data_IF_747960225581
#
_entry.id   IF_747960225581
#
_cell.length_a   1.000
_cell.length_b   1.000
_cell.length_c   1.000
_cell.angle_alpha   90.00
_cell.angle_beta   90.00
_cell.angle_gamma   90.00
#
_symmetry.space_group_name_H-M   'P 1'
#
loop_
_entity.id
_entity.type
_entity.pdbx_description
1 polymer ?
#
# COMPACT_ATOMS: atom_id res chain seq x y z
N UNK A 1 -14.56 -2.86 -10.44
CA UNK A 1 -13.44 -1.72 -9.70
C UNK A 1 -11.85 -2.72 -9.29
N UNK A 2 -10.80 -2.88 -9.83
CA UNK A 2 -10.29 -3.59 -9.09
C UNK A 2 -9.45 -2.77 -7.77
N UNK A 3 -9.24 -3.70 -6.88
CA UNK A 3 -9.27 -3.76 -5.31
C UNK A 3 -8.14 -3.73 -4.97
N UNK A 4 -7.39 -3.22 -3.83
CA UNK A 4 -5.79 -3.22 -3.27
C UNK A 4 -5.60 -3.68 -1.50
N UNK A 5 -5.71 -4.12 -0.94
CA UNK A 5 -6.09 -4.26 0.48
C UNK A 5 -4.79 -4.42 0.92
N UNK A 6 -4.26 -4.29 2.26
CA UNK A 6 -3.05 -4.26 3.20
C UNK A 6 -4.21 -4.32 4.63
N UNK A 7 -3.43 -5.74 5.02
CA UNK A 7 -3.57 -6.27 5.98
C UNK A 7 -3.29 -6.24 7.03
N UNK A 8 -2.95 -5.48 8.31
CA UNK A 8 -1.71 -5.47 8.84
C UNK A 8 -1.91 -5.08 10.39
N UNK A 9 -1.37 -5.30 11.67
CA UNK A 9 -1.38 -4.60 13.29
C UNK A 9 -0.35 -3.35 13.13
N UNK A 10 0.25 -2.64 12.32
CA UNK A 10 1.42 -2.01 12.23
C UNK A 10 3.07 -2.60 12.57
N UNK A 11 2.91 -4.28 12.13
CA UNK A 11 4.63 -4.85 12.42
C UNK A 11 4.59 -5.17 10.29
N UNK A 12 5.76 -5.17 9.79
CA UNK A 12 6.47 -5.86 8.28
C UNK A 12 6.38 -7.12 8.58
N UNK A 13 6.67 -7.63 9.63
CA UNK A 13 6.32 -9.58 9.60
C UNK A 13 4.66 -9.83 9.65
N UNK A 14 3.62 -9.22 10.29
CA UNK A 14 2.47 -9.19 10.25
C UNK A 14 1.75 -8.55 9.18
N UNK A 15 2.34 -7.97 7.89
CA UNK A 15 1.43 -7.35 7.00
C UNK A 15 1.47 -8.15 5.95
N UNK A 16 -0.15 -8.42 5.18
CA UNK A 16 -0.49 -9.15 4.18
C UNK A 16 -1.10 -8.33 3.12
N UNK A 17 -0.75 -7.96 1.78
CA UNK A 17 -0.93 -7.46 0.63
C UNK A 17 -1.96 -8.54 -0.25
N UNK A 18 -2.73 -7.43 -0.62
CA UNK A 18 -3.92 -8.34 -1.21
C UNK A 18 -4.15 -7.79 -2.93
N UNK A 19 -4.77 -8.16 -4.10
CA UNK A 19 -5.41 -7.44 -5.25
C UNK A 19 -6.32 -8.60 -5.49
N UNK A 20 -7.43 -7.94 -5.84
CA UNK A 20 -8.54 -8.26 -6.10
C UNK A 20 -8.96 -9.56 -5.16
N UNK A 21 -8.65 -9.67 -4.04
CA UNK A 21 -8.93 -10.69 -2.41
C UNK A 21 -7.78 -11.88 -2.71
N UNK A 22 -6.89 -11.66 -4.02
CA UNK A 22 -6.35 -12.79 -3.88
C UNK A 22 -5.03 -12.07 -2.74
N UNK A 23 -4.21 -13.35 -1.91
CA UNK A 23 -3.08 -12.71 -1.45
C UNK A 23 -1.47 -12.56 -2.21
N UNK A 24 -1.12 -11.63 -1.78
CA UNK A 24 0.07 -11.86 -3.23
C UNK A 24 1.50 -12.40 -2.71
N UNK A 25 2.01 -12.87 -3.02
CA UNK A 25 3.59 -13.37 -1.91
C UNK A 25 4.57 -12.42 -3.12
N UNK A 26 5.71 -12.40 -2.31
CA UNK A 26 6.79 -11.67 -3.19
C UNK A 26 7.17 -10.08 -3.26
N UNK A 27 6.04 -9.78 -2.53
CA UNK A 27 5.98 -8.14 -2.33
C UNK A 27 6.81 -7.37 -1.18
N UNK A 28 7.56 -6.30 -1.85
CA UNK A 28 9.12 -5.76 -1.46
C UNK A 28 8.35 -4.55 -0.72
N UNK A 29 8.01 -3.68 -1.67
CA UNK A 29 7.58 -2.53 -1.04
C UNK A 29 6.43 -1.91 -1.59
N UNK A 30 5.08 -1.56 -1.27
CA UNK A 30 4.10 -0.35 -1.58
C UNK A 30 4.13 0.88 -1.30
N UNK A 31 3.53 1.77 -2.07
CA UNK A 31 3.64 3.24 -1.77
C UNK A 31 2.18 3.66 -2.74
N UNK A 32 1.48 4.27 -1.53
CA UNK A 32 0.40 4.66 -2.18
C UNK A 32 0.44 5.79 -1.26
N UNK A 33 0.52 7.35 -1.91
CA UNK A 33 0.46 8.43 -2.09
C UNK A 33 -1.25 9.34 -2.75
N UNK A 34 -2.17 9.28 -1.79
CA UNK A 34 -3.67 9.78 -2.66
C UNK A 34 -3.36 11.47 -2.13
N UNK A 35 -3.83 11.95 -2.49
CA UNK A 35 -4.28 13.32 -2.12
C UNK A 35 -5.72 13.94 -3.11
N UNK A 36 -6.46 14.71 -2.45
CA UNK A 36 -7.78 15.09 -2.69
C UNK A 36 -7.37 16.27 -3.88
N UNK A 37 -5.94 17.12 -4.17
CA UNK A 37 -5.87 18.02 -4.99
C UNK A 37 -5.26 17.22 -6.60
N UNK A 38 -5.72 16.10 -6.19
CA UNK A 38 -5.46 15.15 -7.52
C UNK A 38 -3.99 14.30 -7.39
N UNK A 39 -3.34 13.99 -6.39
CA UNK A 39 -1.98 13.26 -6.52
C UNK A 39 -2.82 11.71 -6.59
N UNK A 40 -2.14 10.96 -7.24
CA UNK A 40 -2.85 9.59 -7.24
C UNK A 40 -1.41 8.62 -7.58
N UNK A 41 -0.47 8.45 -6.33
CA UNK A 41 0.87 7.19 -6.72
C UNK A 41 0.21 6.22 -5.77
N UNK A 42 0.52 4.81 -6.77
CA UNK A 42 -0.38 3.53 -6.19
C UNK A 42 0.52 2.66 -7.08
N UNK A 43 1.89 2.76 -5.75
CA UNK A 43 2.96 1.47 -6.52
C UNK A 43 3.13 0.57 -5.73
N UNK A 44 3.45 -0.59 -6.46
CA UNK A 44 3.75 -2.16 -5.84
C UNK A 44 5.27 -2.56 -6.62
N UNK A 45 6.17 -2.97 -5.66
CA UNK A 45 7.32 -3.49 -5.85
C UNK A 45 7.23 -5.27 -5.77
N UNK A 46 7.49 -6.24 -6.51
CA UNK A 46 7.40 -7.35 -5.80
C UNK A 46 8.12 -7.90 -6.96
N UNK A 47 8.18 -9.39 -6.03
CA UNK A 47 9.53 -10.32 -7.11
C UNK A 47 8.49 -11.41 -8.08
N UNK A 48 8.57 -11.63 -9.29
CA UNK A 48 7.76 -12.62 -9.51
C UNK A 48 7.77 -13.82 -10.31
N UNK A 49 7.01 -15.03 -10.42
CA UNK A 49 7.21 -16.19 -10.04
C UNK A 49 8.63 -16.68 -11.14
N UNK A 50 8.77 -15.58 -12.00
CA UNK A 50 10.16 -15.49 -12.52
C UNK A 50 11.20 -15.13 -12.01
N UNK A 51 11.15 -15.05 -10.68
CA UNK A 51 12.36 -14.23 -10.14
C UNK A 51 12.97 -13.15 -10.73
N UNK A 52 11.99 -12.35 -11.21
CA UNK A 52 12.73 -11.24 -11.72
C UNK A 52 11.69 -9.89 -10.93
N UNK A 53 12.29 -9.35 -10.54
CA UNK A 53 11.44 -7.78 -9.54
C UNK A 53 10.82 -6.69 -10.72
N UNK A 54 9.58 -6.32 -10.57
CA UNK A 54 8.97 -6.04 -11.38
C UNK A 54 8.42 -4.39 -10.27
N UNK A 55 8.18 -3.47 -10.76
CA UNK A 55 7.46 -2.30 -10.58
C UNK A 55 7.24 -1.67 -10.92
N UNK A 56 5.35 -1.18 -10.61
CA UNK A 56 4.14 -1.34 -11.42
C UNK A 56 2.92 -0.18 -10.72
N UNK A 57 2.42 0.55 -11.88
CA UNK A 57 1.30 1.39 -10.93
C UNK A 57 -0.11 0.52 -11.01
N UNK A 58 -0.29 0.09 -9.49
CA UNK A 58 -0.89 -1.16 -9.54
C UNK A 58 -2.12 -1.22 -10.51
N UNK A 59 -3.09 0.05 -10.24
CA UNK A 59 -4.27 0.21 -11.22
C UNK A 59 -4.30 0.63 -12.35
N UNK A 60 -3.05 1.01 -13.14
CA UNK A 60 -2.66 1.13 -14.49
C UNK A 60 -2.23 0.52 -15.40
N UNK A 61 -0.91 -0.49 -14.61
CA UNK A 61 -0.14 -1.36 -15.37
C UNK A 61 -0.25 -2.47 -15.13
N UNK A 62 -0.76 -3.66 -15.89
CA UNK A 62 -0.50 -4.85 -16.17
C UNK A 62 0.88 -5.56 -15.28
N UNK A 63 0.14 -6.58 -13.78
CA UNK A 63 0.68 -7.40 -13.20
C UNK A 63 1.24 -8.44 -13.55
N UNK A 64 2.49 -8.20 -14.22
CA UNK A 64 3.11 -9.49 -15.05
C UNK A 64 3.48 -10.32 -13.88
N UNK A 65 3.66 -11.86 -13.73
CA UNK A 65 4.39 -12.78 -13.42
C UNK A 65 3.62 -12.72 -11.54
N UNK A 66 2.58 -12.24 -11.24
CA UNK A 66 2.22 -11.95 -9.73
C UNK A 66 1.93 -13.19 -8.99
N UNK A 67 2.85 -13.30 -8.12
CA UNK A 67 2.97 -14.71 -6.95
C UNK A 67 1.67 -14.62 -5.93
N UNK A 68 0.39 -15.39 -6.19
CA UNK A 68 -0.46 -15.60 -5.29
C UNK A 68 0.18 -16.83 -4.32
N UNK A 69 -0.34 -16.38 -3.06
CA UNK A 69 -0.18 -17.35 -1.82
C UNK A 69 -1.51 -17.74 -1.31
N UNK A 70 -1.67 -18.89 -0.78
CA UNK A 70 -2.65 -19.20 0.19
C UNK A 70 -2.77 -18.39 1.36
N UNK A 71 -4.23 -18.07 2.03
CA UNK A 71 -4.51 -17.21 3.26
C UNK A 71 -3.49 -18.17 4.16
N UNK A 72 -2.58 -17.14 4.92
CA UNK A 72 -1.46 -17.55 5.73
C UNK A 72 -2.05 -17.25 7.24
N UNK A 73 -3.27 -16.69 7.05
CA UNK A 73 -3.57 -16.39 8.78
C UNK A 73 -4.96 -17.26 9.43
N UNK A 74 -4.83 -17.59 10.93
CA UNK A 74 -5.79 -18.12 11.59
C UNK A 74 -6.65 -16.84 11.34
N UNK A 75 -7.82 -17.57 12.00
CA UNK A 75 -9.20 -16.46 12.15
C UNK A 75 -8.74 -15.87 13.31
N UNK A 76 -7.82 -16.25 14.58
CA UNK A 76 -7.85 -15.20 15.47
C UNK A 76 -6.36 -14.22 15.07
N UNK A 77 -5.81 -14.10 14.34
CA UNK A 77 -4.89 -13.61 13.62
C UNK A 77 -5.10 -12.11 12.87
N UNK A 78 -6.31 -12.49 11.91
CA UNK A 78 -7.46 -11.59 11.73
C UNK A 78 -8.33 -10.62 12.08
N UNK A 79 -8.50 -11.32 13.57
CA UNK A 79 -9.29 -10.11 14.32
C UNK A 79 -8.58 -9.13 15.32
N UNK A 80 -7.06 -9.84 15.57
CA UNK A 80 -6.06 -8.31 15.61
C UNK A 80 -5.35 -7.34 14.46
N UNK A 81 -6.12 -7.63 13.57
CA UNK A 81 -5.61 -6.70 12.42
C UNK A 81 -7.27 -5.85 12.20
N UNK A 82 -6.05 -4.91 10.69
CA UNK A 82 -7.13 -3.81 10.19
C UNK A 82 -6.94 -3.97 9.15
N UNK A 83 -8.10 -3.57 8.29
CA UNK A 83 -7.95 -3.84 6.62
C UNK A 83 -8.12 -2.44 6.02
N UNK A 84 -7.05 -1.81 5.24
CA UNK A 84 -7.35 -0.78 4.84
C UNK A 84 -7.37 -1.51 3.14
N UNK A 85 -8.41 -1.20 2.31
CA UNK A 85 -8.52 -1.05 1.09
C UNK A 85 -8.76 -0.17 0.39
N UNK A 86 -8.43 -0.19 -0.61
CA UNK A 86 -8.63 1.19 -2.09
C UNK A 86 -9.25 -0.01 -2.98
N UNK A 87 -10.22 0.77 -3.65
CA UNK A 87 -10.88 0.77 -4.85
C UNK A 87 -10.89 1.84 -5.68
N UNK A 88 -10.14 1.41 -6.92
CA UNK A 88 -10.53 2.34 -7.61
C UNK A 88 -9.72 2.10 -9.33
N UNK A 89 -10.13 2.80 -10.33
CA UNK A 89 -9.80 2.78 -11.94
C UNK A 89 -8.85 3.39 -12.14
N UNK A 90 -7.63 3.41 -11.23
CA UNK A 90 -6.75 4.37 -11.06
C UNK A 90 -6.27 5.80 -11.22
N UNK A 91 -7.77 6.52 -10.96
CA UNK A 91 -7.81 7.96 -10.96
C UNK A 91 -8.77 8.31 -9.37
N UNK A 92 -8.21 9.42 -8.66
CA UNK A 92 -8.80 10.10 -7.81
C UNK A 92 -9.84 10.09 -7.65
N UNK A 93 -10.69 10.82 -8.55
CA UNK A 93 -12.06 10.91 -8.49
C UNK A 93 -12.82 9.65 -8.52
N UNK A 94 -12.41 8.65 -8.88
CA UNK A 94 -13.20 7.37 -8.96
C UNK A 94 -12.70 6.18 -7.79
N UNK A 95 -11.94 6.76 -6.95
CA UNK A 95 -11.36 6.34 -5.61
C UNK A 95 -11.96 5.92 -4.63
N UNK A 96 -12.21 4.83 -3.93
CA UNK A 96 -13.13 4.93 -2.53
C UNK A 96 -11.65 4.11 -1.52
N UNK A 97 -11.66 4.85 -0.49
CA UNK A 97 -10.39 4.30 0.35
C UNK A 97 -11.55 3.82 1.53
N UNK A 98 -11.51 2.69 2.31
CA UNK A 98 -12.18 1.37 2.85
C UNK A 98 -11.01 1.24 3.75
N UNK A 99 -11.46 1.29 5.69
CA UNK A 99 -10.66 1.12 6.64
C UNK A 99 -11.28 0.06 7.65
N UNK A 100 -11.29 -1.08 7.48
CA UNK A 100 -11.89 -2.16 8.01
C UNK A 100 -13.71 -2.29 7.90
N UNK A 101 -13.89 -2.17 6.27
CA UNK A 101 -14.81 -2.10 5.32
C UNK A 101 -15.83 -0.93 5.56
N UNK A 102 -15.49 -0.03 6.34
CA UNK A 102 -16.46 1.07 6.80
C UNK A 102 -15.08 1.98 5.41
N UNK A 103 -15.98 2.99 4.95
CA UNK A 103 -15.57 4.35 4.32
C UNK A 103 -14.83 5.46 4.85
N UNK A 104 -13.36 5.68 4.94
CA UNK A 104 -12.68 6.97 5.12
C UNK A 104 -13.28 8.48 5.06
N UNK A 105 -14.38 8.75 5.53
CA UNK A 105 -15.21 9.89 4.81
C UNK A 105 -14.36 11.18 5.60
N UNK A 106 -13.89 12.36 4.61
CA UNK A 106 -13.53 13.09 5.33
C UNK A 106 -12.08 12.84 5.02
N UNK A 107 -11.23 11.49 4.36
CA UNK A 107 -10.08 11.82 3.74
C UNK A 107 -9.94 12.60 3.26
N UNK A 108 -8.59 13.41 3.20
CA UNK A 108 -7.80 14.59 2.19
C UNK A 108 -6.51 13.88 1.58
N UNK A 109 -6.23 12.96 2.59
CA UNK A 109 -4.59 12.43 2.11
C UNK A 109 -4.79 11.18 2.80
N UNK A 110 -4.17 10.17 2.01
CA UNK A 110 -3.49 9.17 2.02
C UNK A 110 -1.85 8.65 2.17
N UNK A 111 -1.57 8.62 2.81
CA UNK A 111 0.29 7.98 2.89
C UNK A 111 0.73 6.45 3.16
N UNK A 112 0.60 5.51 2.61
CA UNK A 112 1.33 4.71 2.63
C UNK A 112 2.72 4.02 2.31
N UNK A 113 3.86 3.65 3.42
CA UNK A 113 4.85 3.69 2.73
C UNK A 113 5.68 2.26 3.61
N UNK A 114 5.59 1.08 2.69
CA UNK A 114 5.68 -0.01 3.27
C UNK A 114 6.56 -0.62 2.91
N UNK A 115 7.83 -0.98 3.30
CA UNK A 115 8.78 -1.34 2.78
C UNK A 115 10.10 -2.41 3.65
N UNK A 116 9.91 -3.45 3.16
CA UNK A 116 10.73 -4.99 4.07
C UNK A 116 11.94 -4.65 3.42
N UNK A 117 13.03 -4.91 4.55
CA UNK A 117 14.54 -5.38 4.23
C UNK A 117 15.00 -6.04 2.93
N UNK A 118 16.13 -4.73 2.28
CA UNK A 118 16.39 -5.99 0.97
C UNK A 118 17.23 -6.51 1.08
N UNK A 119 16.96 -8.11 0.97
CA UNK A 119 17.62 -9.09 0.31
C UNK A 119 19.33 -9.11 0.53
N UNK A 120 19.44 -7.93 -1.03
CA UNK A 120 20.70 -8.11 -1.59
C UNK A 120 20.83 -6.62 -1.52
N UNK A 121 22.00 -6.11 -1.46
CA UNK A 121 22.46 -4.81 -1.92
C UNK A 121 22.39 -3.99 -3.04
N UNK A 122 21.52 -4.35 -3.54
CA UNK A 122 21.24 -4.35 -5.53
C UNK A 122 19.65 -3.94 -5.67
N UNK A 123 19.35 -4.43 -4.90
CA UNK A 123 17.70 -4.05 -4.90
C UNK A 123 17.15 -3.02 -4.93
N UNK A 124 17.55 -1.94 -5.84
CA UNK A 124 16.91 -0.45 -6.17
C UNK A 124 14.84 -0.98 -5.59
N UNK A 125 14.66 0.16 -4.77
CA UNK A 125 13.67 0.22 -4.36
C UNK A 125 12.85 1.32 -5.67
N UNK A 126 11.44 1.85 -5.38
CA UNK A 126 10.69 2.17 -6.46
C UNK A 126 11.32 3.89 -6.52
N UNK A 127 12.28 3.99 -5.47
CA UNK A 127 12.70 5.23 -5.52
C UNK A 127 13.46 5.89 -6.82
N UNK A 128 13.93 5.09 -8.06
CA UNK A 128 14.60 4.96 -9.22
C UNK A 128 13.46 5.92 -10.06
N UNK A 129 12.02 5.51 -9.52
CA UNK A 129 11.07 6.39 -10.45
C UNK A 129 10.25 7.28 -10.03
N UNK A 130 11.11 8.18 -9.21
CA UNK A 130 10.81 9.73 -8.27
C UNK A 130 12.25 10.34 -8.08
N UNK A 131 11.77 11.73 -8.79
CA UNK A 131 12.83 12.72 -8.80
C UNK A 131 13.19 12.92 -7.48
N UNK A 132 13.06 13.00 -6.15
CA UNK A 132 13.23 13.82 -4.95
C UNK A 132 14.85 13.65 -4.34
N UNK A 133 15.46 14.44 -4.55
CA UNK A 133 16.69 14.88 -3.77
C UNK A 133 16.86 14.57 -2.11
N UNK A 134 16.34 13.88 -1.85
CA UNK A 134 16.44 13.81 -0.16
C UNK A 134 16.98 12.05 0.23
N UNK A 135 18.17 11.72 0.52
CA UNK A 135 18.48 10.56 0.64
C UNK A 135 17.46 9.82 2.16
N UNK A 136 16.75 8.70 1.45
CA UNK A 136 15.93 8.01 2.35
C UNK A 136 16.80 6.75 2.61
N UNK A 137 16.39 6.49 3.46
CA UNK A 137 17.17 5.50 4.74
C UNK A 137 17.28 3.61 3.79
N UNK A 138 18.29 3.01 3.50
CA UNK A 138 17.82 1.68 3.22
C UNK A 138 17.08 1.03 3.87
N UNK A 139 17.00 1.07 4.92
CA UNK A 139 16.22 0.47 6.28
C UNK A 139 14.80 0.37 6.11
N UNK A 140 14.17 -0.97 6.51
CA UNK A 140 12.72 -1.41 6.49
C UNK A 140 11.75 0.23 6.79
N UNK A 141 10.88 0.29 6.25
CA UNK A 141 9.86 0.97 6.61
C UNK A 141 8.29 0.81 6.77
N UNK A 142 7.59 0.91 7.99
CA UNK A 142 6.24 1.13 7.85
C UNK A 142 5.83 2.42 8.38
N UNK A 143 5.10 3.00 7.58
CA UNK A 143 4.56 3.97 7.46
C UNK A 143 2.95 4.17 7.18
N UNK A 144 1.65 3.92 7.65
CA UNK A 144 0.21 4.34 6.96
C UNK A 144 -0.64 5.19 7.91
N UNK A 145 -0.48 6.39 6.81
CA UNK A 145 -1.23 7.57 7.73
C UNK A 145 -2.56 7.99 6.69
N UNK A 146 -3.77 8.37 7.55
CA UNK A 146 -4.70 9.16 6.70
C UNK A 146 -5.00 10.74 7.42
N UNK A 147 -5.14 11.77 6.51
CA UNK A 147 -5.32 12.74 7.14
C UNK A 147 -6.73 13.32 6.86
N UNK A 148 -7.25 13.81 7.50
CA UNK A 148 -8.94 14.62 8.01
C UNK A 148 -9.17 15.99 7.75
N UNK A 149 -9.95 16.30 7.29
CA UNK A 149 -10.67 17.41 7.34
C UNK A 149 -11.66 17.52 8.40
N UNK A 150 -11.05 18.39 9.78
CA UNK A 150 -12.37 18.68 10.30
C UNK A 150 -13.29 19.71 10.57
N UNK A 151 -14.65 19.34 11.00
CA UNK A 151 -15.86 20.38 11.23
C UNK A 151 -15.23 22.14 11.11
N UNK A 152 -14.19 22.48 11.70
CA UNK A 152 -13.14 23.87 11.69
C UNK A 152 -12.28 24.26 10.23
N UNK A 153 -12.15 23.08 9.63
CA UNK A 153 -11.21 23.25 8.37
C UNK A 153 -9.77 22.87 8.72
N UNK A 154 -8.92 22.80 9.90
CA UNK A 154 -8.16 22.09 10.74
C UNK A 154 -8.17 20.52 9.99
N UNK A 155 -6.44 20.33 9.77
CA UNK A 155 -6.39 18.80 9.44
C UNK A 155 -6.02 17.93 10.90
N UNK A 156 -6.00 17.44 10.76
CA UNK A 156 -5.64 16.17 11.80
C UNK A 156 -5.37 14.84 11.12
N UNK A 157 -4.31 14.36 11.21
CA UNK A 157 -3.67 12.78 11.16
C UNK A 157 -3.74 11.88 11.65
N UNK A 158 -3.94 10.49 11.27
CA UNK A 158 -3.81 9.50 12.33
C UNK A 158 -2.99 8.15 11.50
N UNK A 159 -2.99 7.41 12.38
CA UNK A 159 -2.07 6.16 12.09
C UNK A 159 -2.92 5.26 12.00
N UNK A 160 -3.02 4.43 10.60
CA UNK A 160 -4.24 3.52 10.20
C UNK A 160 -4.06 2.24 11.06
N UNK A 161 -2.64 1.92 11.10
CA UNK A 161 -2.35 0.12 12.07
C UNK A 161 -1.84 0.54 13.18
#
# INVERSE_FOLDING_TARGET
MPSFSIESNGRLETTTIYFNGEQLGGVREVFLNLDEDGTFDAILQYVGSNGETFTKQIFNDHLESLVVTEPSLTEDEARARRLLTVDSSGDIEDTMVLLDEEPLDGMTNLMVHIKGKANTGSEKGIRSLFKTTNEVSESPEFRAEATYRNDDESLSTERIF
#
